data_IF_092594331784
#
_entry.id   IF_092594331784
#
_cell.length_a   1.000
_cell.length_b   1.000
_cell.length_c   1.000
_cell.angle_alpha   90.00
_cell.angle_beta   90.00
_cell.angle_gamma   90.00
#
_symmetry.space_group_name_H-M   'P 1'
#
loop_
_entity.id
_entity.type
_entity.pdbx_description
1 polymer ?
#
# COMPACT_ATOMS: atom_id res chain seq x y z
N UNK A 1 -24.64 12.02 -15.48
CA UNK A 1 -25.24 13.31 -15.04
C UNK A 1 -24.56 13.48 -13.76
N UNK A 2 -24.25 15.06 -13.41
CA UNK A 2 -24.00 15.28 -12.00
C UNK A 2 -24.80 15.81 -10.89
N UNK A 3 -24.68 15.45 -9.87
CA UNK A 3 -25.75 15.37 -8.66
C UNK A 3 -25.02 16.72 -8.00
N UNK A 4 -26.27 17.48 -7.89
CA UNK A 4 -25.87 18.85 -6.86
C UNK A 4 -26.65 19.21 -5.73
N UNK A 5 -26.21 19.41 -4.43
CA UNK A 5 -27.40 19.61 -3.58
C UNK A 5 -27.85 20.97 -3.42
N UNK A 6 -29.25 21.03 -3.26
CA UNK A 6 -29.81 22.42 -3.62
C UNK A 6 -30.49 22.88 -1.91
N UNK A 7 -30.48 23.99 -1.87
CA UNK A 7 -31.21 24.26 -0.23
C UNK A 7 -32.32 25.48 -0.90
N UNK A 8 -33.47 25.56 -1.12
CA UNK A 8 -34.79 26.44 -1.24
C UNK A 8 -34.60 27.66 -0.19
N UNK A 9 -34.68 28.85 -0.91
CA UNK A 9 -34.87 29.99 0.78
C UNK A 9 -36.29 30.10 1.25
N UNK A 10 -37.30 29.62 -0.04
CA UNK A 10 -38.46 29.87 0.76
C UNK A 10 -38.84 28.92 1.29
N UNK A 11 -38.56 27.77 1.37
CA UNK A 11 -39.38 26.96 2.80
C UNK A 11 -38.01 26.22 3.14
N UNK A 12 -36.88 26.44 2.85
CA UNK A 12 -35.73 25.58 4.12
C UNK A 12 -35.30 24.23 3.61
N UNK A 13 -35.91 23.53 2.62
CA UNK A 13 -35.88 22.32 2.22
C UNK A 13 -34.34 22.15 1.25
N UNK A 14 -34.00 20.49 2.07
CA UNK A 14 -32.40 20.48 1.35
C UNK A 14 -32.90 19.31 0.17
N UNK A 15 -32.42 19.52 -0.91
CA UNK A 15 -32.38 18.06 -1.76
C UNK A 15 -31.50 18.22 -3.18
N UNK A 16 -31.25 16.59 -3.38
CA UNK A 16 -30.46 16.89 -4.50
C UNK A 16 -31.03 16.76 -5.70
N UNK A 17 -30.34 17.21 -6.72
CA UNK A 17 -31.19 16.69 -8.30
C UNK A 17 -29.50 16.98 -9.05
N UNK A 18 -29.61 15.60 -10.28
CA UNK A 18 -29.35 15.56 -10.83
C UNK A 18 -29.50 16.24 -12.39
N UNK A 19 -28.43 16.69 -12.90
CA UNK A 19 -28.81 17.85 -14.08
C UNK A 19 -27.44 17.98 -14.70
N UNK A 20 -27.40 18.83 -16.24
CA UNK A 20 -26.76 18.73 -16.94
C UNK A 20 -26.32 20.07 -16.77
N UNK A 21 -25.10 20.74 -16.72
CA UNK A 21 -24.82 21.97 -16.28
C UNK A 21 -24.87 23.14 -16.93
N UNK A 22 -25.72 22.87 -18.42
CA UNK A 22 -26.44 23.80 -19.21
C UNK A 22 -27.50 24.06 -18.90
N UNK A 23 -28.48 23.23 -18.30
CA UNK A 23 -29.97 23.36 -17.90
C UNK A 23 -29.99 24.15 -16.70
N UNK A 24 -31.14 24.92 -16.32
CA UNK A 24 -31.73 25.72 -15.14
C UNK A 24 -32.00 24.11 -13.88
N UNK A 25 -31.79 24.83 -13.08
CA UNK A 25 -32.41 23.49 -11.85
C UNK A 25 -33.62 23.37 -11.97
N UNK A 26 -34.89 22.15 -11.75
CA UNK A 26 -35.64 22.08 -11.20
C UNK A 26 -36.78 23.16 -10.35
N UNK A 27 -37.63 23.88 -10.34
CA UNK A 27 -38.07 24.33 -8.82
C UNK A 27 -38.44 22.99 -7.49
N UNK A 28 -38.35 23.59 -6.37
CA UNK A 28 -38.45 23.05 -5.15
C UNK A 28 -40.14 22.73 -5.05
N UNK A 29 -40.03 21.47 -4.64
CA UNK A 29 -41.92 20.96 -4.37
C UNK A 29 -42.66 21.94 -4.05
N UNK A 30 -42.40 23.17 -3.46
CA UNK A 30 -43.07 24.32 -2.97
C UNK A 30 -43.01 25.11 -4.21
N UNK A 31 -42.80 25.13 -5.49
CA UNK A 31 -43.22 25.78 -6.66
C UNK A 31 -42.20 27.12 -6.39
N UNK A 32 -41.04 27.14 -5.73
CA UNK A 32 -40.16 28.57 -5.63
C UNK A 32 -39.07 27.94 -6.47
N UNK A 33 -38.71 28.77 -7.11
CA UNK A 33 -37.22 28.92 -8.44
C UNK A 33 -35.98 29.71 -7.43
N UNK A 34 -36.20 30.11 -6.49
CA UNK A 34 -34.95 30.70 -5.81
C UNK A 34 -34.39 29.51 -4.28
N UNK A 35 -33.40 29.05 -5.53
CA UNK A 35 -32.52 28.17 -4.77
C UNK A 35 -30.94 28.34 -4.86
N UNK A 36 -30.66 28.32 -3.86
CA UNK A 36 -29.16 28.59 -3.54
C UNK A 36 -28.49 26.59 -3.39
N UNK A 37 -27.07 26.52 -4.03
CA UNK A 37 -26.33 25.52 -4.81
C UNK A 37 -25.54 25.62 -3.50
N UNK A 38 -25.27 24.28 -2.55
CA UNK A 38 -24.51 23.96 -1.68
C UNK A 38 -23.15 23.54 -2.08
N UNK A 39 -22.50 23.95 -1.49
CA UNK A 39 -20.43 23.77 -1.38
C UNK A 39 -20.75 23.05 -0.35
N UNK A 40 -19.84 21.62 -0.21
CA UNK A 40 -19.15 21.27 0.72
C UNK A 40 -17.78 21.75 0.78
N UNK A 41 -17.66 21.91 2.05
CA UNK A 41 -16.03 22.63 2.12
C UNK A 41 -14.96 20.94 1.28
N UNK A 42 -14.41 21.40 0.59
CA UNK A 42 -12.68 20.24 0.13
C UNK A 42 -11.99 20.00 0.73
N UNK A 43 -11.99 18.48 0.98
CA UNK A 43 -11.50 18.30 1.24
C UNK A 43 -10.00 18.61 1.64
N UNK A 44 -8.90 19.48 2.05
CA UNK A 44 -8.03 20.27 1.69
C UNK A 44 -6.76 18.91 2.49
N UNK A 45 -5.85 18.69 1.79
CA UNK A 45 -4.62 17.48 2.50
C UNK A 45 -3.27 18.42 2.20
N UNK A 46 -2.82 18.63 3.00
CA UNK A 46 -1.59 19.42 2.97
C UNK A 46 -0.73 18.34 3.05
N UNK A 47 -0.20 17.73 2.10
CA UNK A 47 1.59 17.27 1.82
C UNK A 47 2.57 17.98 2.49
N UNK A 48 2.64 17.30 4.02
CA UNK A 48 4.22 17.96 4.62
C UNK A 48 5.13 17.53 4.02
N UNK A 49 6.06 17.95 4.42
CA UNK A 49 7.85 17.55 4.02
C UNK A 49 8.20 16.61 5.09
N UNK A 50 8.98 15.62 4.25
CA UNK A 50 9.07 13.94 4.83
C UNK A 50 9.94 14.99 6.25
N UNK A 51 10.16 14.33 7.29
CA UNK A 51 10.39 14.99 8.93
C UNK A 51 11.67 14.29 9.25
N UNK A 52 11.09 12.68 8.74
CA UNK A 52 12.16 11.48 9.30
C UNK A 52 12.86 10.74 7.73
N UNK A 53 13.84 9.82 8.21
CA UNK A 53 14.33 8.93 7.11
C UNK A 53 13.57 8.18 6.52
N UNK A 54 12.44 7.57 7.55
CA UNK A 54 11.27 6.78 6.89
C UNK A 54 10.80 7.37 5.53
N UNK A 55 10.13 8.28 5.94
CA UNK A 55 8.89 9.36 5.48
C UNK A 55 9.65 9.19 4.15
N UNK A 56 11.35 9.80 3.70
CA UNK A 56 11.84 10.31 2.98
C UNK A 56 11.95 9.13 2.04
N UNK A 57 12.31 7.95 2.08
CA UNK A 57 12.26 6.76 1.96
C UNK A 57 11.13 6.43 1.32
N UNK A 58 9.88 6.53 1.97
CA UNK A 58 8.83 6.25 1.35
C UNK A 58 8.03 7.12 0.04
N UNK A 59 8.45 8.38 0.58
CA UNK A 59 7.82 9.45 -0.89
C UNK A 59 9.11 8.89 -1.94
N UNK A 60 10.30 8.35 -1.64
CA UNK A 60 11.13 7.99 -2.76
C UNK A 60 10.59 7.02 -3.54
N UNK A 61 10.16 6.01 -2.48
CA UNK A 61 9.79 4.82 -3.21
C UNK A 61 8.32 4.70 -4.08
N UNK A 62 7.73 5.67 -3.65
CA UNK A 62 5.90 5.71 -4.36
C UNK A 62 6.39 6.77 -5.45
N UNK A 63 7.58 8.12 -5.24
CA UNK A 63 7.95 8.36 -6.55
C UNK A 63 8.16 7.24 -7.50
N UNK A 64 8.96 6.55 -7.38
CA UNK A 64 9.44 5.40 -8.47
C UNK A 64 8.50 4.35 -9.37
N UNK A 65 8.69 4.59 -10.62
CA UNK A 65 7.57 3.71 -11.08
C UNK A 65 8.15 2.36 -10.96
N UNK A 66 7.08 1.19 -11.06
CA UNK A 66 7.15 0.00 -11.12
C UNK A 66 8.41 -0.78 -11.81
N UNK A 67 8.50 -0.39 -12.99
CA UNK A 67 10.10 -0.32 -13.51
C UNK A 67 11.46 -0.52 -12.72
N UNK A 68 11.47 0.80 -12.08
CA UNK A 68 12.28 1.57 -11.91
C UNK A 68 13.11 0.44 -10.11
N UNK A 69 11.91 0.26 -9.81
CA UNK A 69 11.18 -0.55 -8.14
C UNK A 69 11.80 -1.85 -8.70
N UNK A 70 11.40 -2.24 -9.27
CA UNK A 70 11.95 -3.26 -9.92
C UNK A 70 13.72 -3.79 -10.21
N UNK A 71 14.31 -2.86 -10.88
CA UNK A 71 15.40 -2.79 -11.10
C UNK A 71 16.26 -2.78 -9.71
N UNK A 72 16.30 -1.51 -9.15
CA UNK A 72 16.78 -1.66 -8.14
C UNK A 72 16.27 -2.46 -7.19
N UNK A 73 15.28 -3.18 -7.09
CA UNK A 73 15.12 -4.61 -6.07
C UNK A 73 16.14 -5.42 -6.66
N UNK A 74 16.26 -5.85 -8.01
CA UNK A 74 16.97 -6.86 -8.79
C UNK A 74 18.86 -6.64 -8.49
N UNK A 75 18.96 -5.68 -8.60
CA UNK A 75 20.67 -4.69 -8.50
C UNK A 75 20.93 -4.78 -6.74
N UNK A 76 20.02 -4.84 -5.92
CA UNK A 76 20.05 -5.07 -4.30
C UNK A 76 20.15 -6.69 -4.09
N UNK A 77 19.23 -7.49 -4.84
CA UNK A 77 19.45 -8.74 -4.43
C UNK A 77 20.41 -9.33 -5.00
N UNK A 78 20.85 -8.76 -6.21
CA UNK A 78 22.13 -9.13 -7.31
C UNK A 78 23.76 -8.67 -6.33
N UNK A 79 23.78 -7.60 -6.19
CA UNK A 79 24.95 -7.35 -5.18
C UNK A 79 25.18 -7.79 -3.92
N UNK A 80 23.93 -8.51 -3.35
CA UNK A 80 23.87 -9.49 -1.81
C UNK A 80 24.57 -10.48 -2.67
N UNK A 81 25.68 -10.58 -2.97
CA UNK A 81 26.66 -11.99 -2.78
C UNK A 81 26.64 -12.85 -2.01
N UNK A 82 26.19 -14.21 -2.39
CA UNK A 82 25.89 -15.17 -1.23
C UNK A 82 26.94 -15.11 -0.37
N UNK A 83 27.00 -14.63 0.71
CA UNK A 83 27.84 -14.85 1.90
C UNK A 83 28.92 -16.26 1.65
N UNK A 84 29.74 -16.40 0.96
CA UNK A 84 30.32 -17.87 0.95
C UNK A 84 29.88 -18.51 2.57
N UNK A 85 29.43 -20.15 2.37
CA UNK A 85 29.33 -20.36 3.78
C UNK A 85 30.14 -20.38 4.97
N UNK A 86 30.53 -19.97 5.88
CA UNK A 86 31.62 -19.99 6.40
C UNK A 86 32.17 -21.49 6.26
N UNK A 87 33.53 -21.62 6.32
CA UNK A 87 34.03 -23.02 6.14
C UNK A 87 33.35 -24.15 6.81
N UNK A 88 33.17 -23.75 8.09
CA UNK A 88 32.54 -24.98 9.26
C UNK A 88 30.99 -25.40 8.48
N UNK A 89 30.41 -24.87 7.39
CA UNK A 89 29.00 -25.13 7.08
C UNK A 89 29.07 -26.05 6.09
N UNK A 90 29.91 -26.37 5.35
CA UNK A 90 30.59 -27.68 4.37
C UNK A 90 30.82 -29.15 5.05
N UNK A 91 30.76 -28.76 6.04
CA UNK A 91 31.27 -30.37 6.80
C UNK A 91 30.30 -31.01 7.10
N UNK A 92 29.43 -31.49 6.18
CA UNK A 92 28.44 -32.29 6.39
C UNK A 92 27.11 -32.47 5.48
N UNK A 93 26.46 -33.36 5.01
CA UNK A 93 25.98 -33.75 4.17
C UNK A 93 24.32 -33.41 4.50
N UNK A 94 24.41 -33.51 5.99
CA UNK A 94 22.92 -32.94 6.17
C UNK A 94 22.92 -31.86 6.73
N UNK A 95 21.91 -31.38 6.71
CA UNK A 95 21.57 -29.51 7.48
C UNK A 95 21.19 -29.48 8.67
N UNK A 96 21.23 -28.25 9.19
CA UNK A 96 20.90 -28.33 10.70
C UNK A 96 19.39 -28.59 11.27
N UNK A 97 18.64 -28.73 9.88
CA UNK A 97 17.20 -29.15 10.05
C UNK A 97 17.11 -30.37 10.19
N UNK A 98 17.75 -31.33 9.61
CA UNK A 98 17.72 -32.66 9.49
C UNK A 98 18.29 -33.57 10.42
N UNK A 99 19.33 -33.19 10.74
CA UNK A 99 20.04 -33.19 12.45
C UNK A 99 19.13 -33.18 13.22
N UNK A 100 18.54 -31.91 13.65
CA UNK A 100 17.50 -32.05 14.89
C UNK A 100 16.31 -33.18 14.47
N UNK A 101 16.03 -33.21 13.36
CA UNK A 101 15.28 -34.76 13.04
C UNK A 101 15.37 -36.00 13.43
N UNK A 102 16.68 -36.52 13.66
CA UNK A 102 17.01 -37.83 13.53
C UNK A 102 16.83 -38.30 15.09
N UNK A 103 16.99 -39.20 15.47
CA UNK A 103 16.72 -39.96 16.85
C UNK A 103 18.37 -39.69 17.33
N UNK A 104 18.24 -39.81 18.75
CA UNK A 104 19.81 -39.85 19.63
C UNK A 104 20.61 -40.57 19.35
N UNK A 105 20.49 -41.95 19.03
CA UNK A 105 20.86 -42.98 17.78
C UNK A 105 21.87 -42.91 16.94
N UNK A 106 20.36 -41.94 15.82
CA UNK A 106 21.12 -41.57 14.75
C UNK A 106 22.17 -40.32 14.41
N UNK A 107 21.93 -39.45 15.73
CA UNK A 107 22.92 -38.06 15.82
C UNK A 107 24.50 -38.73 16.66
N UNK A 108 24.33 -39.86 17.29
CA UNK A 108 26.05 -40.72 17.20
C UNK A 108 26.04 -41.14 16.26
N UNK A 109 25.53 -41.62 15.72
CA UNK A 109 25.74 -42.55 14.20
C UNK A 109 26.31 -41.69 13.19
N UNK A 110 25.91 -39.86 13.02
CA UNK A 110 25.93 -39.29 12.46
C UNK A 110 27.52 -38.72 12.63
N UNK A 111 27.77 -38.55 13.68
CA UNK A 111 28.98 -38.18 14.51
C UNK A 111 30.22 -39.01 14.27
N UNK A 112 29.94 -40.46 14.61
CA UNK A 112 31.09 -41.15 14.19
C UNK A 112 31.20 -42.02 12.88
N UNK A 113 30.43 -41.41 11.58
CA UNK A 113 30.42 -42.35 10.38
C UNK A 113 30.22 -41.19 9.57
N UNK A 114 29.56 -39.92 9.62
CA UNK A 114 30.05 -39.12 8.68
C UNK A 114 28.40 -39.19 7.86
N UNK A 115 28.09 -40.04 7.58
CA UNK A 115 27.19 -40.28 6.41
C UNK A 115 25.36 -40.32 7.46
N UNK A 116 24.40 -39.83 6.86
CA UNK A 116 23.14 -39.42 7.21
C UNK A 116 22.24 -40.95 7.25
#
# INVERSE_FOLDING_TARGET
MPTYEYICRSCGKNFDQSRKLNKPPSPCACGSVDLAQVYHPPTIFVKGEPTTLGQLSEKNTNNMGKYELQDKRKEQSEGKKKKEAPWYTESGAASASEINKMTPQQKASYIKKGKK
#
